data_IF_712712490952
#
_entry.id   IF_712712490952
#
_cell.length_a   1.000
_cell.length_b   1.000
_cell.length_c   1.000
_cell.angle_alpha   90.00
_cell.angle_beta   90.00
_cell.angle_gamma   90.00
#
_symmetry.space_group_name_H-M   'P 1'
#
loop_
_entity.id
_entity.type
_entity.pdbx_description
1 polymer ?
#
# COMPACT_ATOMS: atom_id res chain seq x y z
N UNK A 1 -4.53 13.82 -21.16
CA UNK A 1 -3.40 12.87 -21.76
C UNK A 1 -2.28 13.30 -20.99
N UNK A 2 -1.88 11.91 -19.74
CA UNK A 2 -0.73 11.66 -19.33
C UNK A 2 0.02 11.41 -19.85
N UNK A 3 0.97 12.50 -20.56
CA UNK A 3 2.20 11.83 -21.16
C UNK A 3 3.06 11.52 -19.88
N UNK A 4 3.72 10.13 -19.70
CA UNK A 4 4.32 9.17 -18.92
C UNK A 4 5.36 10.02 -18.86
N UNK A 5 6.58 10.51 -18.54
CA UNK A 5 7.64 11.24 -18.96
C UNK A 5 8.74 10.44 -18.72
N UNK A 6 9.53 10.67 -19.38
CA UNK A 6 10.98 9.49 -19.11
C UNK A 6 11.67 9.47 -17.55
N UNK A 7 11.27 10.13 -16.93
CA UNK A 7 11.10 10.07 -15.62
C UNK A 7 10.22 9.12 -14.80
N UNK A 8 9.42 9.12 -15.08
CA UNK A 8 8.32 8.15 -14.50
C UNK A 8 8.94 6.43 -15.02
N UNK A 9 9.12 6.39 -15.96
CA UNK A 9 9.57 4.84 -16.93
C UNK A 9 10.57 4.34 -16.21
N UNK A 10 11.47 5.83 -15.52
CA UNK A 10 12.79 5.07 -15.15
C UNK A 10 12.91 4.78 -13.40
N UNK A 11 11.75 5.39 -13.18
CA UNK A 11 11.63 4.92 -11.39
C UNK A 11 10.67 3.85 -11.34
N UNK A 12 10.30 3.71 -12.23
CA UNK A 12 8.99 2.26 -12.32
C UNK A 12 10.41 1.49 -12.51
N UNK A 13 10.83 1.34 -13.43
CA UNK A 13 12.00 0.51 -13.85
C UNK A 13 12.69 0.04 -12.49
N UNK A 14 13.33 1.39 -11.60
CA UNK A 14 14.69 1.09 -10.43
C UNK A 14 13.47 0.21 -9.70
N UNK A 15 12.63 0.92 -9.28
CA UNK A 15 12.14 0.51 -8.13
C UNK A 15 11.31 -0.89 -8.34
N UNK A 16 11.28 -2.12 -9.78
CA UNK A 16 10.94 -3.11 -10.06
C UNK A 16 12.03 -3.84 -9.74
N UNK A 17 13.51 -3.18 -10.46
CA UNK A 17 14.99 -3.85 -10.22
C UNK A 17 15.32 -3.75 -8.49
N UNK A 18 14.97 -3.24 -8.14
CA UNK A 18 15.06 -3.01 -6.38
C UNK A 18 14.56 -4.08 -5.87
N UNK A 19 13.12 -4.28 -6.27
CA UNK A 19 12.05 -5.34 -5.64
C UNK A 19 12.61 -6.71 -6.25
N UNK A 20 13.07 -6.63 -7.36
CA UNK A 20 12.92 -8.08 -7.82
C UNK A 20 14.84 -8.69 -7.63
N UNK A 21 15.91 -7.46 -7.23
CA UNK A 21 17.04 -8.29 -6.41
C UNK A 21 17.01 -8.76 -4.96
N UNK A 22 16.10 -7.30 -4.21
CA UNK A 22 15.12 -7.72 -3.12
C UNK A 22 15.06 -9.12 -2.70
N UNK A 23 14.26 -9.93 -3.99
CA UNK A 23 13.27 -10.86 -3.44
C UNK A 23 14.00 -11.77 -2.67
N UNK A 24 15.44 -12.70 -3.66
CA UNK A 24 15.68 -13.92 -2.93
C UNK A 24 16.17 -13.33 -2.01
N UNK A 25 17.13 -12.66 -1.43
CA UNK A 25 17.80 -12.24 -0.40
C UNK A 25 16.23 -12.46 0.90
N UNK A 26 15.49 -11.72 0.87
CA UNK A 26 14.22 -11.78 1.45
C UNK A 26 13.54 -13.17 1.63
N UNK A 27 13.05 -14.14 0.38
CA UNK A 27 13.04 -15.35 0.40
C UNK A 27 13.90 -16.37 1.80
N UNK A 28 15.37 -15.87 1.35
CA UNK A 28 16.21 -16.81 2.16
C UNK A 28 15.93 -16.34 3.86
N UNK A 29 15.73 -14.80 4.30
CA UNK A 29 15.89 -14.79 5.18
C UNK A 29 14.04 -15.31 6.36
N UNK A 30 13.07 -15.36 5.15
CA UNK A 30 11.75 -15.35 5.37
C UNK A 30 11.20 -16.29 6.97
N UNK A 31 12.66 -17.75 6.80
CA UNK A 31 12.45 -18.85 7.55
C UNK A 31 12.78 -18.74 9.29
N UNK A 32 13.81 -17.43 8.95
CA UNK A 32 14.71 -16.93 9.71
C UNK A 32 13.98 -16.26 10.74
N UNK A 33 13.16 -14.99 9.88
CA UNK A 33 11.70 -13.84 10.92
C UNK A 33 10.46 -14.90 11.15
N UNK A 34 9.91 -16.18 11.17
CA UNK A 34 9.27 -16.27 11.30
C UNK A 34 8.40 -15.94 9.69
N UNK A 35 8.70 -15.14 9.18
CA UNK A 35 7.39 -14.61 7.80
C UNK A 35 7.39 -15.85 6.96
N UNK A 36 6.71 -16.84 7.49
CA UNK A 36 6.19 -18.08 6.73
C UNK A 36 5.04 -18.21 6.93
N UNK A 37 4.14 -18.07 5.69
CA UNK A 37 2.98 -18.62 5.38
C UNK A 37 2.45 -19.96 5.73
N UNK A 38 1.62 -20.40 6.53
CA UNK A 38 1.84 -21.81 6.55
C UNK A 38 -0.06 -22.65 5.98
N UNK A 39 0.31 -23.56 5.26
CA UNK A 39 -0.96 -24.08 4.40
C UNK A 39 -2.13 -24.01 5.45
N UNK A 40 -3.44 -23.82 5.31
CA UNK A 40 -4.68 -23.56 6.38
C UNK A 40 -5.88 -24.45 5.65
N UNK A 41 -6.68 -24.80 6.17
CA UNK A 41 -7.92 -25.36 5.48
C UNK A 41 -8.51 -24.37 4.27
N UNK A 42 -7.93 -23.29 4.40
CA UNK A 42 -8.83 -21.70 3.26
C UNK A 42 -7.66 -21.92 2.25
N UNK A 43 -6.17 -22.67 1.91
CA UNK A 43 -5.62 -21.85 1.07
C UNK A 43 -5.27 -22.80 0.54
N UNK A 44 -5.06 -22.46 -0.86
CA UNK A 44 -5.25 -23.53 -1.95
C UNK A 44 -3.42 -24.51 -2.07
N UNK A 45 -2.41 -23.50 -1.18
CA UNK A 45 -0.79 -24.02 -1.26
C UNK A 45 -0.69 -25.34 -0.13
N UNK A 46 -0.11 -26.15 -0.45
CA UNK A 46 0.27 -27.33 0.22
C UNK A 46 1.65 -27.22 1.63
N UNK A 47 2.11 -26.24 0.67
CA UNK A 47 3.74 -25.98 1.80
C UNK A 47 4.15 -24.43 1.84
N UNK A 48 4.61 -24.57 3.18
CA UNK A 48 4.72 -22.95 3.78
C UNK A 48 5.54 -21.85 2.70
N UNK A 49 5.18 -20.97 2.25
CA UNK A 49 5.55 -19.90 1.57
C UNK A 49 5.96 -18.66 2.17
N UNK A 50 6.96 -18.06 1.60
CA UNK A 50 7.40 -16.85 2.31
C UNK A 50 6.24 -15.73 2.33
N UNK A 51 5.71 -15.10 3.58
CA UNK A 51 4.79 -14.07 3.58
C UNK A 51 5.86 -12.57 3.34
N UNK A 52 6.81 -12.24 2.79
CA UNK A 52 7.65 -10.66 3.04
C UNK A 52 7.49 -10.20 1.83
N UNK A 53 6.80 -10.43 0.73
CA UNK A 53 6.85 -9.93 -0.97
C UNK A 53 6.60 -8.33 -0.26
N UNK A 54 5.76 -8.18 0.38
CA UNK A 54 5.45 -6.59 0.71
C UNK A 54 7.32 -6.04 1.13
N UNK A 55 7.70 -6.53 1.91
CA UNK A 55 8.91 -5.75 2.16
C UNK A 55 9.50 -5.25 0.68
N UNK A 56 9.67 -6.37 0.02
CA UNK A 56 10.49 -5.62 -1.32
C UNK A 56 9.89 -4.74 -2.35
N UNK A 57 8.30 -4.63 -2.16
CA UNK A 57 8.32 -3.58 -2.47
C UNK A 57 7.95 -2.30 -1.92
N UNK A 58 7.97 -2.24 -0.98
CA UNK A 58 8.12 -0.99 0.14
C UNK A 58 9.63 -0.57 -0.18
N UNK A 59 10.46 -1.84 -0.30
CA UNK A 59 12.19 -0.93 -0.66
C UNK A 59 12.14 -0.43 -2.09
N UNK A 60 11.34 -1.07 -2.81
CA UNK A 60 11.73 0.02 -4.61
C UNK A 60 10.61 0.80 -4.39
N UNK A 61 9.45 1.30 -3.38
CA UNK A 61 9.05 2.66 -3.36
C UNK A 61 9.61 3.50 -2.71
N UNK A 62 10.18 2.96 -1.70
CA UNK A 62 10.79 3.86 -0.80
C UNK A 62 12.36 4.53 -1.82
N UNK A 63 12.79 4.12 -2.71
CA UNK A 63 13.92 4.24 -3.27
C UNK A 63 13.42 5.57 -3.94
N UNK A 64 12.12 5.06 -5.01
CA UNK A 64 11.26 5.89 -6.16
C UNK A 64 11.47 7.20 -5.46
N UNK A 65 11.42 7.30 -3.99
CA UNK A 65 11.04 8.74 -3.35
C UNK A 65 12.08 10.04 -3.71
N UNK A 66 13.92 9.16 -3.71
CA UNK A 66 14.83 10.77 -3.58
C UNK A 66 14.62 10.92 -5.04
N UNK A 67 13.93 10.92 -5.94
CA UNK A 67 13.76 11.92 -7.33
C UNK A 67 12.33 12.05 -7.34
N UNK A 68 11.53 12.23 -6.74
CA UNK A 68 10.46 12.76 -6.64
C UNK A 68 10.15 14.03 -6.02
N UNK A 69 10.53 15.69 -6.85
CA UNK A 69 10.09 16.46 -5.65
C UNK A 69 8.84 16.66 -5.24
N UNK A 70 9.04 16.83 -3.77
CA UNK A 70 7.86 17.63 -3.06
C UNK A 70 8.03 18.34 -1.87
N UNK A 71 6.88 18.63 -0.89
CA UNK A 71 7.24 19.11 0.10
C UNK A 71 7.48 18.64 1.27
N UNK A 72 8.65 18.86 1.97
CA UNK A 72 8.70 18.22 3.62
C UNK A 72 7.85 17.92 4.21
N UNK A 73 6.92 18.58 4.21
CA UNK A 73 5.27 18.10 4.90
C UNK A 73 3.92 17.04 4.28
N UNK A 74 4.40 16.99 2.97
CA UNK A 74 4.12 15.73 2.34
C UNK A 74 4.81 14.40 2.52
N UNK A 75 5.90 14.58 2.51
CA UNK A 75 6.56 13.35 2.16
C UNK A 75 6.98 12.67 3.58
N UNK A 76 6.77 13.42 4.66
CA UNK A 76 6.82 13.71 6.17
C UNK A 76 5.29 12.29 6.45
N UNK A 77 4.31 12.93 5.82
CA UNK A 77 2.85 12.43 6.19
C UNK A 77 2.83 11.36 5.40
N UNK A 78 3.24 11.50 4.23
CA UNK A 78 3.30 10.24 2.90
C UNK A 78 4.18 8.75 3.58
N UNK A 79 5.48 9.24 4.16
CA UNK A 79 6.18 8.18 4.75
C UNK A 79 5.59 7.22 5.88
N UNK A 80 4.67 8.39 6.70
CA UNK A 80 4.78 7.97 7.98
C UNK A 80 3.27 7.30 7.74
N UNK A 81 2.54 7.22 6.88
CA UNK A 81 1.41 6.48 6.76
C UNK A 81 1.59 5.26 5.87
N UNK A 82 2.87 5.16 5.13
CA UNK A 82 3.07 4.15 4.64
C UNK A 82 3.86 3.33 5.79
N UNK A 83 4.54 3.95 6.86
CA UNK A 83 5.26 2.74 7.69
C UNK A 83 3.79 2.53 8.48
N UNK A 84 2.57 3.09 9.07
CA UNK A 84 2.31 2.60 9.57
C UNK A 84 1.27 1.10 8.83
N UNK A 85 0.83 1.50 7.88
CA UNK A 85 0.18 0.44 6.77
C UNK A 85 1.39 -0.54 6.71
N UNK A 86 2.75 -0.85 6.22
CA UNK A 86 3.47 -2.09 6.20
C UNK A 86 3.57 -2.57 7.60
N UNK A 87 3.81 -1.70 8.90
CA UNK A 87 3.52 -2.48 10.01
C UNK A 87 2.49 -3.13 10.55
N UNK A 88 1.25 -2.25 10.07
CA UNK A 88 0.09 -3.11 10.78
C UNK A 88 0.13 -4.19 9.59
N UNK A 89 0.41 -4.56 8.34
CA UNK A 89 0.52 -5.64 7.68
C UNK A 89 1.40 -6.79 7.96
N UNK A 90 2.27 -6.10 8.20
CA UNK A 90 3.61 -7.22 8.87
C UNK A 90 2.98 -8.28 10.58
N UNK A 91 2.56 -6.60 11.35
CA UNK A 91 1.45 -7.63 12.43
C UNK A 91 0.14 -8.55 12.02
N UNK A 92 -0.40 -8.00 11.20
CA UNK A 92 -1.52 -8.97 10.88
C UNK A 92 -0.91 -10.53 10.28
N UNK A 93 0.06 -10.60 9.62
CA UNK A 93 0.55 -11.31 8.84
C UNK A 93 1.20 -12.21 10.21
N UNK A 94 1.92 -11.88 11.15
CA UNK A 94 2.28 -12.47 12.26
C UNK A 94 1.18 -12.98 13.46
N UNK A 95 0.15 -12.33 13.68
CA UNK A 95 -0.85 -12.38 15.03
C UNK A 95 -2.37 -12.53 14.43
N UNK A 96 -2.64 -12.60 13.19
CA UNK A 96 -3.81 -12.23 12.29
C UNK A 96 -4.92 -11.89 13.53
N UNK A 97 -4.57 -10.45 12.71
CA UNK A 97 -5.12 -9.20 13.75
C UNK A 97 -6.97 -9.41 13.19
N UNK A 98 -8.21 -8.60 14.37
CA UNK A 98 -9.02 -8.41 14.33
C UNK A 98 -9.46 -7.44 13.23
N UNK A 99 -10.41 -7.85 12.22
CA UNK A 99 -11.00 -6.45 10.78
C UNK A 99 -11.06 -5.31 11.62
N UNK A 100 -11.66 -5.38 12.82
CA UNK A 100 -11.96 -4.17 13.31
C UNK A 100 -10.65 -3.06 13.96
N UNK A 101 -9.24 -4.41 14.12
CA UNK A 101 -8.32 -3.36 14.62
C UNK A 101 -7.91 -3.23 13.13
N UNK A 102 -8.09 -3.63 12.21
CA UNK A 102 -7.16 -3.74 11.03
C UNK A 102 -7.57 -1.79 10.47
N UNK A 103 -9.11 -2.01 10.58
CA UNK A 103 -9.76 -0.97 9.65
C UNK A 103 -9.80 0.37 10.70
N UNK A 104 -9.63 0.63 12.05
CA UNK A 104 -9.53 1.29 12.83
C UNK A 104 -7.79 1.98 12.88
N UNK A 105 -6.48 1.82 12.38
CA UNK A 105 -5.60 1.66 12.07
C UNK A 105 -5.18 2.59 10.71
N UNK A 106 -5.79 1.70 9.78
CA UNK A 106 -6.27 2.16 8.54
C UNK A 106 -6.67 3.73 7.93
N UNK A 107 -7.62 3.92 9.38
CA UNK A 107 -9.07 4.64 8.83
C UNK A 107 -7.50 6.00 9.71
N UNK A 108 -6.97 6.11 10.59
CA UNK A 108 -6.26 6.80 11.41
C UNK A 108 -5.23 7.15 10.84
N UNK A 109 -3.91 6.12 9.84
CA UNK A 109 -3.67 6.78 9.15
C UNK A 109 -4.07 7.20 8.12
N UNK A 110 -4.88 7.31 7.22
CA UNK A 110 -6.10 7.96 6.19
C UNK A 110 -5.97 9.26 6.38
N UNK A 111 -6.11 9.50 7.88
CA UNK A 111 -6.73 11.12 8.06
C UNK A 111 -5.18 11.59 8.06
N UNK A 112 -4.94 11.22 9.08
CA UNK A 112 -3.06 11.51 8.74
C UNK A 112 -2.40 12.02 7.96
N UNK A 113 -2.51 10.87 6.80
CA UNK A 113 -2.68 11.22 4.86
C UNK A 113 -2.53 12.39 4.78
N UNK A 114 -4.09 12.40 4.88
CA UNK A 114 -4.99 13.27 3.66
C UNK A 114 -5.07 14.67 4.37
N UNK A 115 -4.52 15.20 5.89
CA UNK A 115 -4.19 16.20 6.57
C UNK A 115 -2.73 16.59 6.51
N UNK A 116 -1.87 15.74 6.00
CA UNK A 116 -1.08 16.60 6.14
C UNK A 116 -0.15 16.27 4.21
N UNK A 117 -1.01 15.85 3.61
CA UNK A 117 -0.60 16.41 2.07
C UNK A 117 -1.51 17.06 1.39
N UNK A 118 -2.82 17.56 1.97
CA UNK A 118 -3.79 17.51 1.36
C UNK A 118 -4.45 17.30 0.42
N UNK A 119 -4.36 15.78 0.10
CA UNK A 119 -4.65 15.31 -0.74
C UNK A 119 -6.39 15.42 -1.09
N UNK A 120 -7.18 15.19 -1.98
CA UNK A 120 -8.57 15.82 -2.00
C UNK A 120 -8.78 14.66 -3.35
N UNK A 121 -10.02 14.06 -3.50
CA UNK A 121 -10.56 13.57 -4.40
C UNK A 121 -11.81 14.20 -4.50
N UNK A 122 -11.94 15.56 -5.62
CA UNK A 122 -12.86 15.89 -6.10
C UNK A 122 -13.72 15.04 -6.72
N UNK A 123 -15.43 14.57 -6.49
CA UNK A 123 -15.94 14.41 -6.70
C UNK A 123 -16.85 15.01 -8.16
N UNK A 124 -16.39 14.81 -9.28
CA UNK A 124 -16.36 14.95 -10.64
C UNK A 124 -17.82 15.11 -11.41
N UNK A 125 -18.85 15.27 -10.71
CA UNK A 125 -20.07 16.08 -11.09
C UNK A 125 -19.98 17.52 -11.53
N UNK A 126 -19.92 17.32 -13.16
CA UNK A 126 -19.74 19.10 -13.06
C UNK A 126 -21.20 20.18 -13.43
N UNK A 127 -22.35 19.42 -12.69
CA UNK A 127 -23.53 20.05 -12.87
C UNK A 127 -23.87 19.79 -11.23
N UNK A 128 -23.27 19.18 -10.15
CA UNK A 128 -23.50 19.05 -8.77
C UNK A 128 -22.53 19.74 -7.92
N UNK A 129 -22.52 21.22 -7.81
CA UNK A 129 -21.18 21.65 -7.19
C UNK A 129 -21.73 21.51 -5.33
N UNK A 130 -22.63 21.00 -5.04
CA UNK A 130 -23.47 20.55 -3.53
C UNK A 130 -22.18 19.88 -3.26
N UNK A 131 -22.08 18.66 -3.92
CA UNK A 131 -21.43 17.62 -3.80
C UNK A 131 -19.67 17.59 -4.07
N UNK A 132 -19.24 19.15 -4.14
CA UNK A 132 -18.03 19.45 -4.15
C UNK A 132 -17.51 20.58 -2.59
N UNK A 133 -17.83 19.86 -1.43
CA UNK A 133 -17.85 20.52 0.18
C UNK A 133 -16.76 20.09 0.02
N UNK A 134 -15.02 20.60 1.12
CA UNK A 134 -14.69 20.31 1.58
C UNK A 134 -14.12 19.29 2.23
N UNK A 135 -15.47 18.92 3.07
CA UNK A 135 -15.70 17.97 4.22
C UNK A 135 -16.31 16.73 3.38
N UNK A 136 -17.14 16.74 2.13
CA UNK A 136 -17.43 15.70 1.38
C UNK A 136 -16.30 15.36 0.60
N UNK A 137 -15.16 16.22 -0.13
CA UNK A 137 -13.99 15.51 -0.63
C UNK A 137 -13.22 15.08 0.31
N UNK A 138 -12.87 15.34 1.94
CA UNK A 138 -12.36 14.57 2.85
C UNK A 138 -12.36 13.64 2.91
N UNK A 139 -14.07 13.32 3.15
CA UNK A 139 -14.84 12.32 3.87
C UNK A 139 -14.43 10.96 2.40
N UNK A 140 -15.01 11.37 1.23
CA UNK A 140 -14.35 10.63 -0.17
C UNK A 140 -13.31 9.90 -0.13
N UNK A 141 -12.34 10.88 0.13
CA UNK A 141 -10.53 11.02 -0.33
C UNK A 141 -10.62 9.54 1.15
N UNK A 142 -11.03 10.11 2.34
CA UNK A 142 -10.56 8.65 3.16
C UNK A 142 -11.55 7.37 3.36
N UNK A 143 -12.52 7.53 2.45
CA UNK A 143 -13.43 6.24 2.05
C UNK A 143 -13.00 5.59 1.24
N UNK A 144 -12.08 6.12 0.08
CA UNK A 144 -11.50 5.53 -0.94
C UNK A 144 -10.32 5.39 -0.73
N UNK A 145 -9.27 5.91 -0.08
CA UNK A 145 -8.12 5.07 0.69
C UNK A 145 -8.35 3.90 0.92
N UNK A 146 -9.46 3.89 2.20
CA UNK A 146 -9.39 3.04 3.08
C UNK A 146 -10.10 1.32 2.43
N UNK A 147 -11.08 2.23 1.55
CA UNK A 147 -11.70 1.09 0.89
C UNK A 147 -11.08 0.31 -0.25
N UNK A 148 -10.27 1.05 -0.82
CA UNK A 148 -8.84 0.55 -2.35
C UNK A 148 -8.12 -0.38 -1.30
N UNK A 149 -7.16 -0.28 0.15
CA UNK A 149 -6.78 -0.72 0.91
C UNK A 149 -7.13 -1.76 1.49
N UNK A 150 -8.77 -2.10 1.68
CA UNK A 150 -9.28 -3.94 2.13
C UNK A 150 -9.63 -4.20 1.10
N UNK A 151 -10.26 -3.83 -0.24
CA UNK A 151 -10.37 -4.62 -1.34
C UNK A 151 -9.33 -5.01 -1.72
N UNK A 152 -8.32 -4.61 -2.07
CA UNK A 152 -6.86 -5.32 -2.29
C UNK A 152 -6.14 -6.23 -1.14
N UNK A 153 -6.33 -6.15 -0.23
CA UNK A 153 -6.41 -7.23 1.22
C UNK A 153 -6.88 -8.04 1.09
N UNK A 154 -8.28 -8.00 0.67
CA UNK A 154 -9.36 -9.17 0.44
C UNK A 154 -9.06 -10.06 -0.87
N UNK A 155 -8.27 -9.44 -1.84
CA UNK A 155 -8.39 -10.13 -2.90
C UNK A 155 -6.87 -10.65 -2.98
N UNK A 156 -6.07 -10.52 -2.20
CA UNK A 156 -4.78 -11.29 -1.55
C UNK A 156 -5.08 -12.34 -1.22
N UNK A 157 -6.11 -13.12 -1.62
CA UNK A 157 -5.94 -15.00 -1.25
C UNK A 157 -5.37 -15.75 -2.16
N UNK A 158 -5.04 -15.60 -3.56
CA UNK A 158 -4.70 -16.04 -4.64
C UNK A 158 -2.98 -15.65 -5.15
N UNK A 159 -2.14 -16.54 -5.31
CA UNK A 159 -0.75 -16.56 -5.80
C UNK A 159 -1.17 -15.56 -6.89
N UNK A 160 -0.21 -14.49 -7.15
CA UNK A 160 -0.12 -13.29 -8.01
C UNK A 160 -1.33 -12.41 -8.23
N UNK A 161 -2.12 -12.57 -7.98
CA UNK A 161 -3.38 -11.68 -8.33
C UNK A 161 -3.48 -10.57 -7.69
N UNK A 162 -3.62 -9.99 -6.47
CA UNK A 162 -3.40 -8.98 -5.80
C UNK A 162 -2.11 -8.03 -6.56
N UNK A 163 -1.47 -8.71 -6.95
CA UNK A 163 0.21 -7.92 -7.68
C UNK A 163 -0.31 -7.63 -8.96
N UNK A 164 -0.94 -8.80 -9.59
CA UNK A 164 -1.73 -8.33 -11.63
C UNK A 164 -2.91 -7.37 -11.64
N UNK A 165 -3.41 -7.20 -10.30
CA UNK A 165 -4.79 -6.24 -10.36
C UNK A 165 -4.32 -4.83 -9.85
N UNK A 166 -2.93 -4.35 -9.73
CA UNK A 166 -2.59 -2.97 -8.47
C UNK A 166 -1.77 -2.46 -9.88
N UNK A 167 -1.44 -2.68 -10.64
CA UNK A 167 -0.53 -2.34 -11.87
C UNK A 167 -1.26 -1.25 -12.51
#
# INVERSE_FOLDING_TARGET
>A
MLTISGLQIHLLLISALICGISMPVLIKLAPSLRLMDHPTSRKLHEYARPSIGGIGILLGVLVSFFWIPAPSRFWASYLFAIAIISVLGLVDDLFDLSPFIKLAVQIAATILLVLGTDLRISVGFENLQILNTPVLSFLTTCFWIVGITNSVNLTDGMDGLAGGISF
#
